data_IF_456779348892
#
_entry.id   IF_456779348892
#
_cell.length_a   1.000
_cell.length_b   1.000
_cell.length_c   1.000
_cell.angle_alpha   90.00
_cell.angle_beta   90.00
_cell.angle_gamma   90.00
#
_symmetry.space_group_name_H-M   'P 1'
#
loop_
_entity.id
_entity.type
_entity.pdbx_description
1 polymer ?
#
# COMPACT_ATOMS: atom_id res chain seq x y z
N UNK A 1 4.92 45.21 12.18
CA UNK A 1 5.09 43.77 11.98
C UNK A 1 4.43 43.06 13.47
N UNK A 2 4.63 42.68 14.63
CA UNK A 2 4.00 42.35 15.05
C UNK A 2 2.53 41.89 14.82
N UNK A 3 1.65 42.56 14.31
CA UNK A 3 0.23 41.99 14.09
C UNK A 3 0.51 41.04 13.04
N UNK A 4 1.10 41.01 11.80
CA UNK A 4 1.65 40.19 10.47
C UNK A 4 1.42 39.04 10.87
N UNK A 5 2.80 38.78 12.15
CA UNK A 5 3.65 37.67 12.65
C UNK A 5 2.72 37.15 13.42
N UNK A 6 1.25 37.57 14.02
CA UNK A 6 0.64 37.03 14.57
C UNK A 6 -0.82 36.60 14.23
N UNK A 7 -0.92 37.40 12.68
CA UNK A 7 -1.43 36.49 12.00
C UNK A 7 -1.56 35.65 10.99
N UNK A 8 0.08 35.51 10.88
CA UNK A 8 0.24 33.88 9.75
C UNK A 8 0.39 32.61 10.96
N UNK A 9 0.81 33.33 12.68
CA UNK A 9 1.07 31.95 13.13
C UNK A 9 -0.41 31.35 13.39
N UNK A 10 -1.91 32.05 13.41
CA UNK A 10 -2.93 32.14 13.78
C UNK A 10 -3.12 30.78 12.07
N UNK A 11 -2.84 31.78 11.07
CA UNK A 11 -3.27 31.15 10.01
C UNK A 11 -2.09 29.16 9.32
N UNK A 12 -1.34 29.36 9.86
CA UNK A 12 -0.86 28.35 10.11
C UNK A 12 -1.16 27.30 10.78
N UNK A 13 -1.61 27.29 12.48
CA UNK A 13 -1.90 26.77 13.14
C UNK A 13 -3.53 26.21 12.34
N UNK A 14 -4.47 26.88 11.51
CA UNK A 14 -5.58 26.58 10.96
C UNK A 14 -5.19 25.37 10.03
N UNK A 15 -4.14 25.50 8.98
CA UNK A 15 -3.84 25.32 8.06
C UNK A 15 -3.31 23.63 8.83
N UNK A 16 -2.60 23.36 9.38
CA UNK A 16 -1.94 22.50 10.53
C UNK A 16 -3.01 21.82 10.79
N UNK A 17 -4.22 22.14 11.98
CA UNK A 17 -5.61 21.56 11.94
C UNK A 17 -6.05 20.85 11.22
N UNK A 18 -6.21 21.53 10.16
CA UNK A 18 -7.03 21.37 8.85
C UNK A 18 -6.55 19.87 8.32
N UNK A 19 -4.97 20.26 7.85
CA UNK A 19 -4.36 19.37 7.39
C UNK A 19 -4.06 17.60 8.67
N UNK A 20 -4.30 17.97 9.81
CA UNK A 20 -4.43 16.42 10.67
C UNK A 20 -6.20 16.15 10.68
N UNK A 21 -7.16 17.12 10.19
CA UNK A 21 -8.31 16.44 10.45
C UNK A 21 -8.49 15.65 8.56
N UNK A 22 -7.86 16.26 7.63
CA UNK A 22 -7.92 15.82 6.42
C UNK A 22 -7.33 14.45 6.25
N UNK A 23 -6.28 14.16 6.91
CA UNK A 23 -4.92 13.07 7.22
C UNK A 23 -6.13 11.80 7.31
N UNK A 24 -6.64 12.21 8.69
CA UNK A 24 -7.21 11.43 9.45
C UNK A 24 -8.68 10.67 9.17
N UNK A 25 -9.12 11.58 8.37
CA UNK A 25 -10.53 10.93 7.11
C UNK A 25 -10.31 10.20 5.99
N UNK A 26 -9.04 11.08 5.64
CA UNK A 26 -8.22 9.78 4.32
C UNK A 26 -7.63 8.19 4.92
N UNK A 27 -7.37 8.19 6.15
CA UNK A 27 -6.51 7.34 6.41
C UNK A 27 -7.99 6.43 7.40
N UNK A 28 -8.79 7.06 7.63
CA UNK A 28 -10.09 6.08 7.84
C UNK A 28 -10.81 5.47 6.40
N UNK A 29 -10.83 6.51 6.01
CA UNK A 29 -11.33 5.81 4.57
C UNK A 29 -10.71 4.65 3.73
N UNK A 30 -9.53 5.01 3.74
CA UNK A 30 -8.70 4.02 3.51
C UNK A 30 -8.98 2.37 3.89
N UNK A 31 -9.19 2.55 4.96
CA UNK A 31 -9.14 1.69 6.41
C UNK A 31 -10.21 0.78 6.30
N UNK A 32 -11.64 1.62 6.35
CA UNK A 32 -13.01 1.35 5.92
C UNK A 32 -12.98 0.45 4.48
N UNK A 33 -12.43 0.97 3.37
CA UNK A 33 -11.94 0.32 2.26
C UNK A 33 -11.51 -1.17 1.85
N UNK A 34 -10.40 -1.32 2.52
CA UNK A 34 -9.91 -2.50 3.00
C UNK A 34 -10.48 -3.49 3.99
N UNK A 35 -11.37 -3.19 4.53
CA UNK A 35 -12.25 -3.64 5.87
C UNK A 35 -13.80 -4.26 5.23
N UNK A 36 -14.00 -3.65 4.13
CA UNK A 36 -14.91 -3.70 3.24
C UNK A 36 -14.59 -5.21 2.09
N UNK A 37 -13.60 -5.13 1.84
CA UNK A 37 -12.88 -6.62 1.10
C UNK A 37 -12.52 -7.65 2.01
N UNK A 38 -12.14 -7.45 2.86
CA UNK A 38 -11.62 -8.39 4.01
C UNK A 38 -12.92 -8.97 4.50
N UNK A 39 -13.99 -8.57 5.31
CA UNK A 39 -15.19 -8.97 5.03
C UNK A 39 -16.19 -9.51 3.90
N UNK A 40 -15.56 -9.80 2.76
CA UNK A 40 -16.31 -10.49 1.81
C UNK A 40 -15.61 -11.46 1.28
N UNK A 41 -14.42 -11.45 2.21
CA UNK A 41 -13.19 -12.68 1.14
C UNK A 41 -12.01 -12.35 2.35
N UNK A 42 -12.30 -13.66 3.30
CA UNK A 42 -11.28 -12.58 4.10
C UNK A 42 -10.22 -13.26 4.26
N UNK A 43 -9.96 -14.64 3.56
CA UNK A 43 -8.95 -15.36 3.89
C UNK A 43 -7.83 -15.16 2.49
N UNK A 44 -8.28 -14.41 0.76
CA UNK A 44 -8.14 -13.88 0.25
C UNK A 44 -7.47 -13.07 0.41
N UNK A 45 -8.13 -11.70 1.21
CA UNK A 45 -7.67 -10.71 1.86
C UNK A 45 -6.16 -11.10 2.59
N UNK A 46 -6.17 -11.74 3.35
CA UNK A 46 -5.37 -11.71 4.27
C UNK A 46 -4.14 -12.08 3.73
N UNK A 47 -4.41 -13.26 2.52
CA UNK A 47 -3.05 -14.10 1.99
C UNK A 47 -2.60 -12.58 1.21
N UNK A 48 -3.63 -12.09 0.30
CA UNK A 48 -2.74 -10.50 -0.49
C UNK A 48 -1.82 -9.72 0.63
N UNK A 49 -2.53 -9.64 1.68
CA UNK A 49 -2.01 -8.50 2.57
C UNK A 49 -0.31 -8.61 3.36
N UNK A 50 -0.22 -10.27 3.23
CA UNK A 50 0.80 -11.17 3.63
C UNK A 50 2.02 -11.00 2.57
N UNK A 51 1.22 -11.45 1.16
CA UNK A 51 2.39 -11.32 0.11
C UNK A 51 3.03 -10.07 -0.22
N UNK A 52 2.34 -8.66 -0.02
CA UNK A 52 2.30 -7.27 -0.24
C UNK A 52 3.11 -6.77 0.58
N UNK A 53 2.90 -7.68 2.01
CA UNK A 53 4.21 -7.18 3.13
C UNK A 53 5.31 -7.63 3.04
N UNK A 54 5.45 -8.86 2.45
CA UNK A 54 6.56 -9.43 2.04
C UNK A 54 7.29 -8.92 1.04
N UNK A 55 6.74 -8.46 -0.56
CA UNK A 55 7.16 -8.03 -1.42
C UNK A 55 8.31 -6.58 -0.47
N UNK A 56 7.39 -5.44 0.21
CA UNK A 56 8.02 -4.55 0.69
C UNK A 56 9.15 -4.94 1.56
N UNK A 57 9.45 -5.93 2.46
CA UNK A 57 10.10 -6.19 3.61
C UNK A 57 11.36 -7.08 2.27
N UNK A 58 11.05 -7.61 1.41
CA UNK A 58 12.31 -9.03 0.76
C UNK A 58 11.78 -8.87 -0.72
N UNK A 59 12.44 -7.37 -1.57
CA UNK A 59 12.34 -6.53 -2.67
C UNK A 59 13.20 -7.52 -3.80
N UNK A 60 13.99 -8.13 -3.58
CA UNK A 60 15.10 -8.56 -4.42
C UNK A 60 15.21 -10.53 -4.33
N UNK A 61 13.36 -11.19 -3.98
CA UNK A 61 13.48 -12.71 -3.94
C UNK A 61 12.40 -12.88 -4.69
N UNK A 62 12.65 -13.89 -5.87
CA UNK A 62 11.67 -14.58 -6.43
C UNK A 62 11.38 -15.50 -5.29
N UNK A 63 9.30 -15.04 -5.82
CA UNK A 63 8.42 -15.64 -5.51
C UNK A 63 7.89 -17.04 -5.64
N UNK A 64 7.80 -17.91 -5.08
CA UNK A 64 7.07 -19.05 -6.00
C UNK A 64 5.84 -19.75 -5.18
N UNK A 65 4.72 -19.73 -5.80
CA UNK A 65 3.37 -20.17 -4.92
C UNK A 65 3.25 -21.78 -5.34
N UNK A 66 3.44 -22.52 -4.36
CA UNK A 66 3.11 -24.19 -4.49
C UNK A 66 1.62 -23.67 -3.90
N UNK A 67 0.43 -23.98 -5.04
CA UNK A 67 -0.65 -24.17 -4.37
C UNK A 67 -0.77 -25.75 -3.43
N UNK A 68 -1.45 -26.31 -2.46
CA UNK A 68 -1.42 -27.09 -1.85
C UNK A 68 -2.55 -27.98 -2.40
N UNK A 69 -2.01 -29.14 -3.41
CA UNK A 69 -2.83 -30.08 -4.46
C UNK A 69 -1.91 -30.50 -4.46
N UNK A 70 -2.63 -32.28 -4.72
CA UNK A 70 -1.61 -33.07 -5.61
C UNK A 70 -1.22 -32.98 -6.77
N UNK A 71 -1.61 -32.27 -8.07
CA UNK A 71 -0.96 -31.45 -8.77
C UNK A 71 -0.71 -30.51 -9.19
N UNK A 72 0.27 -30.58 -8.48
CA UNK A 72 1.09 -29.16 -8.91
C UNK A 72 1.48 -28.19 -10.33
N UNK A 73 0.27 -27.44 -10.31
CA UNK A 73 0.51 -26.24 -11.05
C UNK A 73 1.02 -25.24 -11.01
N UNK A 74 2.32 -24.72 -11.14
CA UNK A 74 3.37 -24.00 -10.37
C UNK A 74 2.55 -22.71 -11.18
N UNK A 75 1.49 -21.98 -10.60
CA UNK A 75 0.63 -20.37 -10.81
C UNK A 75 2.33 -19.10 -10.47
N UNK A 76 2.96 -18.89 -11.34
CA UNK A 76 3.71 -17.86 -11.85
C UNK A 76 2.73 -16.93 -11.66
N UNK A 77 2.83 -16.04 -10.53
CA UNK A 77 1.98 -14.57 -10.64
C UNK A 77 3.14 -13.46 -11.20
N UNK A 78 3.97 -13.41 -11.32
CA UNK A 78 5.25 -12.53 -11.29
C UNK A 78 5.97 -12.75 -12.77
N UNK A 79 5.17 -13.36 -13.77
CA UNK A 79 5.78 -13.12 -15.10
C UNK A 79 5.53 -11.56 -16.17
N UNK A 80 6.04 -10.49 -15.10
CA UNK A 80 5.76 -9.38 -15.62
C UNK A 80 6.96 -8.33 -14.64
N UNK A 81 8.18 -8.96 -14.61
CA UNK A 81 9.36 -8.86 -13.98
C UNK A 81 10.78 -8.69 -14.94
N UNK A 82 10.71 -9.35 -16.61
CA UNK A 82 11.92 -9.86 -16.59
C UNK A 82 11.65 -10.10 -17.86
N UNK A 83 11.10 -9.17 -18.98
CA UNK A 83 11.30 -9.14 -20.03
C UNK A 83 12.15 -7.84 -20.33
N UNK A 84 13.37 -8.46 -20.62
CA UNK A 84 14.84 -8.04 -21.61
C UNK A 84 15.30 -6.36 -20.78
N UNK A 85 15.72 -6.17 -19.99
CA UNK A 85 17.20 -5.63 -20.41
C UNK A 85 18.19 -6.22 -21.10
N UNK A 86 18.23 -5.90 -22.44
CA UNK A 86 19.17 -6.83 -23.26
C UNK A 86 18.84 -6.60 -25.06
N UNK A 87 19.24 -5.60 -25.58
CA UNK A 87 20.66 -4.64 -24.82
C UNK A 87 21.18 -4.24 -26.77
N UNK A 88 22.12 -2.74 -26.44
CA UNK A 88 23.16 -2.63 -27.43
C UNK A 88 22.51 -1.84 -29.11
N UNK A 89 22.21 -0.81 -29.04
CA UNK A 89 23.29 0.33 -29.89
C UNK A 89 21.70 1.57 -29.89
#
# INVERSE_FOLDING_TARGET
KARGEAQAMIREAEGFKEARVKRSEGDVAKFRAVLKEYRKAKDITRTRLYLETMENVLPNIQKYIIPDGKDGNLLNLLNLGNTEKGGLK
#
